data_IF_103728881401
#
_entry.id   IF_103728881401
#
_cell.length_a   1.000
_cell.length_b   1.000
_cell.length_c   1.000
_cell.angle_alpha   90.00
_cell.angle_beta   90.00
_cell.angle_gamma   90.00
#
_symmetry.space_group_name_H-M   'P 1'
#
loop_
_entity.id
_entity.type
_entity.pdbx_description
1 polymer ?
#
# COMPACT_ATOMS: atom_id res chain seq x y z
N UNK A 1 -13.47 -10.06 -25.78
CA UNK A 1 -12.57 -10.98 -24.86
C UNK A 1 -12.25 -10.38 -23.90
N UNK A 2 -12.70 -10.63 -22.15
CA UNK A 2 -12.88 -10.45 -21.30
C UNK A 2 -11.74 -10.09 -20.78
N UNK A 3 -10.97 -8.94 -20.36
CA UNK A 3 -9.76 -8.55 -19.85
C UNK A 3 -9.86 -9.55 -18.50
N UNK A 4 -8.87 -10.28 -18.41
CA UNK A 4 -8.85 -10.97 -17.27
C UNK A 4 -7.58 -10.00 -16.67
N UNK A 5 -8.45 -9.23 -15.51
CA UNK A 5 -8.18 -8.27 -14.19
C UNK A 5 -7.23 -9.33 -13.80
N UNK A 6 -5.79 -9.45 -13.97
CA UNK A 6 -4.56 -10.08 -13.47
C UNK A 6 -4.68 -9.47 -12.25
N UNK A 7 -5.44 -10.00 -10.94
CA UNK A 7 -4.78 -8.93 -9.22
C UNK A 7 -3.31 -9.13 -9.27
N UNK A 8 -2.65 -7.94 -9.35
CA UNK A 8 -1.17 -7.82 -9.15
C UNK A 8 -0.90 -7.41 -7.67
N UNK A 9 -0.84 -8.58 -7.04
CA UNK A 9 -0.24 -7.96 -5.18
C UNK A 9 0.44 -6.56 -4.83
N UNK A 10 0.16 -6.29 -4.29
CA UNK A 10 1.25 -4.98 -3.65
C UNK A 10 2.94 -5.70 -3.52
N UNK A 11 2.84 -6.96 -3.56
CA UNK A 11 3.99 -7.64 -3.27
C UNK A 11 4.67 -7.91 -4.82
N UNK A 12 4.03 -7.53 -5.94
CA UNK A 12 4.32 -7.76 -7.09
C UNK A 12 4.63 -6.39 -7.86
N UNK A 13 3.77 -5.22 -7.42
CA UNK A 13 4.56 -4.06 -7.65
C UNK A 13 6.18 -3.87 -7.68
N UNK A 14 6.93 -3.42 -6.27
CA UNK A 14 7.81 -3.11 -5.80
C UNK A 14 8.56 -3.90 -6.50
N UNK A 15 9.24 -4.97 -7.17
CA UNK A 15 10.48 -5.64 -7.51
C UNK A 15 10.20 -5.05 -8.99
N UNK A 16 9.07 -5.17 -9.63
CA UNK A 16 8.42 -4.11 -11.31
C UNK A 16 8.89 -2.79 -10.88
N UNK A 17 8.68 -2.17 -9.93
CA UNK A 17 9.06 -0.53 -9.85
C UNK A 17 10.44 -0.60 -9.75
N UNK A 18 11.21 -0.82 -8.52
CA UNK A 18 12.65 -0.83 -9.10
C UNK A 18 13.11 -0.91 -10.09
N UNK A 19 12.94 -2.61 -11.00
CA UNK A 19 13.42 -2.89 -12.09
C UNK A 19 13.18 -1.77 -13.15
N UNK A 20 11.99 -1.44 -12.49
CA UNK A 20 11.68 -0.41 -13.92
C UNK A 20 11.99 0.91 -13.45
N UNK A 21 12.07 1.23 -12.22
CA UNK A 21 13.07 2.82 -12.07
C UNK A 21 15.08 2.48 -13.00
N UNK A 22 15.40 1.32 -12.48
CA UNK A 22 16.88 0.54 -12.95
C UNK A 22 16.69 0.82 -14.86
N UNK A 23 16.08 0.35 -15.33
CA UNK A 23 15.62 0.42 -16.76
C UNK A 23 15.24 1.84 -17.22
N UNK A 24 14.48 2.50 -17.29
CA UNK A 24 13.50 3.28 -17.58
C UNK A 24 14.30 5.07 -17.12
N UNK A 25 15.14 5.38 -16.22
CA UNK A 25 15.21 6.35 -15.62
C UNK A 25 16.81 6.55 -16.79
N UNK A 26 17.58 5.64 -16.91
CA UNK A 26 18.41 5.88 -17.28
C UNK A 26 18.45 6.29 -19.14
N UNK A 27 17.28 5.63 -19.78
CA UNK A 27 16.69 5.81 -20.92
C UNK A 27 16.27 7.48 -21.32
N UNK A 28 15.18 7.81 -20.10
CA UNK A 28 14.98 9.60 -20.21
C UNK A 28 15.87 10.71 -20.42
N UNK A 29 16.98 10.14 -19.19
CA UNK A 29 18.38 10.61 -18.95
C UNK A 29 18.96 10.74 -20.58
N UNK A 30 19.23 9.87 -21.21
CA UNK A 30 20.30 10.14 -22.60
C UNK A 30 19.03 10.16 -23.74
N UNK A 31 18.09 10.47 -23.51
CA UNK A 31 17.46 10.71 -24.65
C UNK A 31 17.09 12.35 -23.99
N UNK A 32 17.11 12.74 -23.11
CA UNK A 32 16.60 13.96 -22.60
C UNK A 32 18.90 14.86 -23.34
N UNK A 33 19.42 14.16 -22.79
CA UNK A 33 20.87 14.50 -22.87
C UNK A 33 21.14 14.33 -24.69
N UNK A 34 20.66 13.93 -25.63
CA UNK A 34 20.69 13.90 -26.55
C UNK A 34 19.73 15.32 -27.26
N UNK A 35 18.72 15.31 -26.88
CA UNK A 35 18.02 16.39 -26.95
C UNK A 35 18.50 18.05 -26.85
N UNK A 36 19.31 17.59 -25.54
CA UNK A 36 19.21 19.16 -25.00
C UNK A 36 21.32 19.70 -25.61
N UNK A 37 21.65 18.50 -25.83
CA UNK A 37 23.07 18.88 -26.76
C UNK A 37 22.53 19.65 -28.16
N UNK A 38 21.30 19.94 -28.51
CA UNK A 38 21.39 20.53 -29.45
C UNK A 38 20.75 22.41 -29.35
N UNK A 39 21.49 22.93 -29.67
CA UNK A 39 21.49 24.66 -29.52
C UNK A 39 19.81 25.40 -29.78
N UNK A 40 19.60 24.91 -31.05
CA UNK A 40 18.28 24.88 -31.49
C UNK A 40 17.15 24.86 -30.54
N UNK A 41 17.30 23.57 -30.21
CA UNK A 41 16.17 23.13 -29.38
C UNK A 41 16.10 23.16 -28.08
N UNK A 42 17.64 23.23 -27.42
CA UNK A 42 17.56 24.00 -26.25
C UNK A 42 17.14 25.39 -25.84
N UNK A 43 17.41 26.30 -27.34
CA UNK A 43 16.97 27.75 -27.15
C UNK A 43 15.30 27.62 -27.08
N UNK A 44 14.69 26.66 -27.85
CA UNK A 44 13.10 26.28 -27.69
C UNK A 44 12.99 26.41 -26.52
N UNK A 45 13.48 24.94 -25.98
CA UNK A 45 13.10 24.61 -24.89
C UNK A 45 13.25 25.90 -23.38
N UNK A 46 14.51 26.62 -23.74
CA UNK A 46 14.39 27.94 -22.45
C UNK A 46 13.26 29.03 -22.88
N UNK A 47 12.98 29.35 -24.38
CA UNK A 47 11.64 30.14 -24.55
C UNK A 47 10.51 29.68 -23.74
N UNK A 48 9.94 28.39 -24.20
CA UNK A 48 8.84 27.91 -23.77
C UNK A 48 8.89 27.62 -22.03
N UNK A 49 9.96 27.35 -21.49
CA UNK A 49 10.20 27.50 -20.02
C UNK A 49 9.86 28.70 -19.65
N UNK A 50 10.19 29.58 -19.96
CA UNK A 50 9.97 31.27 -19.30
C UNK A 50 8.58 31.26 -19.59
N UNK A 51 8.00 31.03 -20.48
CA UNK A 51 6.90 31.43 -21.44
C UNK A 51 5.16 30.72 -20.52
N UNK A 52 6.04 29.85 -19.53
CA UNK A 52 4.75 28.38 -19.34
C UNK A 52 5.11 28.55 -17.21
N UNK A 53 6.65 28.41 -17.05
CA UNK A 53 6.81 28.73 -15.43
C UNK A 53 8.03 30.13 -15.15
N UNK A 54 8.06 31.04 -15.41
CA UNK A 54 8.81 31.92 -15.34
C UNK A 54 9.94 31.79 -15.31
N UNK A 55 10.93 32.99 -14.73
CA UNK A 55 11.88 33.20 -14.64
C UNK A 55 12.71 32.64 -13.25
N UNK A 56 11.61 32.54 -12.02
CA UNK A 56 12.27 31.79 -10.71
C UNK A 56 12.56 29.90 -11.17
N UNK A 57 12.01 29.62 -12.02
CA UNK A 57 11.30 28.27 -12.37
C UNK A 57 12.70 27.89 -13.71
N UNK A 58 13.07 29.10 -14.46
CA UNK A 58 14.09 29.05 -15.06
C UNK A 58 15.61 28.92 -14.33
N UNK A 59 15.47 29.85 -13.32
CA UNK A 59 16.73 29.54 -12.54
C UNK A 59 16.79 28.74 -11.42
N UNK A 60 15.87 27.54 -11.35
CA UNK A 60 15.63 26.05 -10.71
C UNK A 60 16.59 24.80 -11.38
N UNK A 61 15.98 25.05 -12.78
CA UNK A 61 16.67 23.77 -13.63
C UNK A 61 18.21 24.45 -14.32
N UNK A 62 18.38 26.05 -14.05
CA UNK A 62 20.04 25.89 -14.38
C UNK A 62 20.85 25.94 -13.32
N UNK A 63 20.24 26.12 -12.22
CA UNK A 63 21.57 25.76 -10.73
C UNK A 63 21.44 24.57 -10.34
N UNK A 64 20.05 23.40 -10.68
CA UNK A 64 20.26 22.12 -10.62
C UNK A 64 20.59 21.69 -12.09
N UNK A 65 22.01 21.63 -12.48
CA UNK A 65 22.77 20.87 -13.27
C UNK A 65 21.39 19.54 -13.99
N UNK A 66 20.54 19.69 -14.59
CA UNK A 66 19.65 18.71 -15.03
C UNK A 66 20.25 17.59 -14.93
N UNK A 67 20.50 16.69 -14.09
CA UNK A 67 21.21 15.69 -13.19
C UNK A 67 19.74 15.05 -12.99
N UNK A 68 18.73 14.03 -13.81
CA UNK A 68 17.79 13.24 -12.98
C UNK A 68 18.68 12.39 -11.84
N UNK A 69 18.71 13.28 -10.82
CA UNK A 69 20.19 12.84 -9.64
C UNK A 69 19.25 11.66 -8.86
N UNK A 70 19.74 10.07 -9.23
CA UNK A 70 19.43 8.96 -8.24
C UNK A 70 20.41 9.40 -7.03
N UNK A 71 19.90 10.15 -6.18
CA UNK A 71 20.35 9.72 -4.53
C UNK A 71 18.97 8.82 -4.33
N UNK A 72 18.89 8.01 -3.96
CA UNK A 72 17.97 6.89 -3.43
C UNK A 72 16.39 7.05 -3.43
N UNK A 73 15.79 6.61 -5.11
CA UNK A 73 15.00 6.11 -4.42
C UNK A 73 13.73 7.53 -5.12
N UNK A 74 14.61 9.17 -5.57
CA UNK A 74 13.44 9.96 -6.13
C UNK A 74 13.54 10.41 -7.00
N UNK A 75 12.91 10.56 -8.00
CA UNK A 75 13.35 11.07 -9.23
C UNK A 75 12.52 12.42 -9.17
N UNK A 76 13.18 13.67 -9.70
CA UNK A 76 11.84 14.51 -9.70
C UNK A 76 11.14 15.13 -10.45
N UNK A 77 9.78 14.68 -10.04
CA UNK A 77 8.52 14.77 -10.83
C UNK A 77 8.13 16.30 -11.62
N UNK A 78 8.67 17.03 -10.98
CA UNK A 78 8.34 18.26 -11.27
C UNK A 78 9.07 18.90 -12.72
N UNK A 79 10.64 17.83 -12.87
CA UNK A 79 11.24 18.12 -13.76
C UNK A 79 10.66 16.74 -15.26
N UNK A 80 10.23 15.91 -14.67
CA UNK A 80 9.14 15.08 -15.65
C UNK A 80 8.12 15.86 -16.63
N UNK A 81 7.25 16.52 -15.48
CA UNK A 81 6.00 17.44 -15.74
C UNK A 81 6.73 18.26 -16.78
N UNK A 82 7.76 19.29 -16.35
CA UNK A 82 7.92 20.44 -17.02
C UNK A 82 8.82 20.17 -18.98
N UNK A 83 9.91 19.17 -18.46
CA UNK A 83 9.82 18.11 -19.75
C UNK A 83 9.10 18.20 -21.07
N UNK A 84 7.98 17.29 -20.41
CA UNK A 84 7.11 16.31 -21.10
C UNK A 84 6.59 17.65 -21.64
N UNK A 85 5.93 18.79 -21.16
CA UNK A 85 5.40 19.72 -21.48
C UNK A 85 5.79 20.38 -22.16
N UNK A 86 7.06 20.69 -22.15
CA UNK A 86 7.85 22.09 -23.29
C UNK A 86 7.80 21.15 -24.64
N UNK A 87 8.58 19.95 -24.28
CA UNK A 87 8.57 18.92 -25.80
C UNK A 87 7.39 18.93 -26.62
N UNK A 88 6.39 18.88 -25.94
CA UNK A 88 4.98 18.76 -26.78
C UNK A 88 4.68 20.08 -27.05
N UNK A 89 5.09 21.39 -25.97
CA UNK A 89 4.87 22.79 -27.04
C UNK A 89 5.83 22.51 -28.53
N UNK A 90 6.98 22.61 -28.11
CA UNK A 90 7.94 22.65 -29.44
C UNK A 90 7.54 21.38 -30.44
N UNK A 91 6.66 20.35 -30.16
CA UNK A 91 6.33 19.51 -31.28
C UNK A 91 5.31 20.06 -32.17
N UNK A 92 4.27 20.90 -30.94
CA UNK A 92 3.12 21.11 -31.56
C UNK A 92 3.13 22.67 -32.15
N UNK A 93 4.28 23.36 -31.98
CA UNK A 93 4.72 24.67 -32.76
C UNK A 93 5.67 24.18 -33.83
N UNK A 94 5.39 22.94 -34.81
CA UNK A 94 6.19 22.43 -35.54
C UNK A 94 7.88 23.25 -35.91
N UNK A 95 8.28 23.43 -34.64
CA UNK A 95 10.02 24.14 -34.94
C UNK A 95 10.70 23.49 -35.45
N UNK A 96 11.57 24.30 -35.96
CA UNK A 96 12.72 23.46 -36.94
C UNK A 96 13.66 22.76 -35.80
N UNK A 97 13.91 21.09 -36.45
CA UNK A 97 15.00 21.01 -35.33
C UNK A 97 15.99 19.40 -36.89
N UNK A 98 16.79 18.48 -36.16
CA UNK A 98 17.33 18.06 -37.27
C UNK A 98 16.43 16.83 -36.62
N UNK A 99 16.71 16.01 -37.88
CA UNK A 99 16.24 14.41 -37.77
C UNK A 99 16.96 13.51 -37.19
N UNK A 100 18.11 14.06 -37.43
CA UNK A 100 18.99 12.79 -35.71
C UNK A 100 18.21 13.17 -34.63
N UNK A 101 17.78 14.49 -33.95
CA UNK A 101 16.71 14.52 -32.90
C UNK A 101 15.49 14.31 -32.85
N UNK A 102 15.02 14.33 -34.19
CA UNK A 102 13.03 14.08 -34.08
C UNK A 102 12.82 12.89 -33.32
N UNK A 103 13.25 11.60 -34.05
CA UNK A 103 13.04 10.57 -33.35
C UNK A 103 12.87 10.47 -31.56
N UNK A 104 14.14 11.09 -31.16
CA UNK A 104 13.96 11.52 -29.82
C UNK A 104 12.85 12.48 -28.91
N UNK A 105 12.97 13.26 -29.53
CA UNK A 105 12.06 14.13 -29.92
C UNK A 105 10.34 14.02 -29.67
N UNK A 106 10.21 12.43 -30.52
CA UNK A 106 8.75 11.76 -30.59
C UNK A 106 8.63 10.84 -28.85
N UNK A 107 9.87 10.20 -29.04
CA UNK A 107 10.15 8.82 -28.01
C UNK A 107 10.07 9.14 -26.80
N UNK A 108 10.39 10.54 -26.18
CA UNK A 108 10.80 10.86 -25.19
C UNK A 108 9.60 10.97 -24.27
N UNK A 109 8.69 11.81 -24.75
CA UNK A 109 7.05 12.16 -24.46
C UNK A 109 6.58 10.34 -23.37
N UNK A 110 6.69 9.51 -25.05
CA UNK A 110 6.23 8.28 -24.61
C UNK A 110 7.17 7.62 -23.64
N UNK A 111 8.33 7.32 -23.12
CA UNK A 111 9.22 7.46 -22.27
C UNK A 111 8.77 7.70 -20.92
N UNK A 112 8.44 8.83 -20.84
CA UNK A 112 8.14 9.49 -19.92
C UNK A 112 6.79 9.26 -19.28
N UNK A 113 5.59 8.96 -20.26
CA UNK A 113 4.26 8.61 -19.99
C UNK A 113 4.74 7.60 -19.86
N UNK A 114 5.28 6.27 -19.79
CA UNK A 114 5.88 4.76 -19.09
C UNK A 114 6.04 4.63 -17.85
N UNK A 115 6.81 5.85 -17.62
CA UNK A 115 7.40 5.53 -16.14
C UNK A 115 6.62 6.46 -15.42
N UNK A 116 5.87 7.40 -15.98
CA UNK A 116 5.09 8.23 -14.60
C UNK A 116 3.62 6.96 -14.78
N UNK A 117 3.17 6.34 -15.54
CA UNK A 117 2.23 5.58 -15.33
C UNK A 117 2.78 3.85 -14.57
N UNK A 118 3.91 3.70 -14.25
CA UNK A 118 4.49 2.79 -13.52
C UNK A 118 4.55 2.93 -12.21
N UNK A 119 4.67 4.41 -12.18
CA UNK A 119 5.04 5.02 -10.51
C UNK A 119 3.22 5.21 -10.34
N UNK A 120 2.41 5.09 -11.07
CA UNK A 120 0.75 5.66 -10.63
C UNK A 120 0.19 6.70 -9.98
N UNK A 121 1.24 7.76 -11.60
CA UNK A 121 0.98 8.50 -11.60
C UNK A 121 -0.01 9.20 -12.87
N UNK A 122 -0.69 9.67 -13.00
CA UNK A 122 -1.12 10.27 -14.32
C UNK A 122 -1.54 11.61 -14.88
N UNK A 123 -1.30 12.40 -16.27
CA UNK A 123 -1.10 13.44 -16.50
C UNK A 123 -2.71 13.77 -16.85
N UNK A 124 -3.14 15.26 -15.96
CA UNK A 124 -4.71 15.61 -16.50
C UNK A 124 -4.37 17.28 -16.94
N UNK A 125 -5.43 17.97 -17.81
CA UNK A 125 -5.32 19.20 -17.88
C UNK A 125 -5.58 20.10 -17.27
N UNK A 126 -4.91 20.58 -17.07
CA UNK A 126 -4.87 22.19 -15.97
C UNK A 126 -4.65 23.82 -16.84
N UNK A 127 -4.33 24.51 -15.73
CA UNK A 127 -3.92 25.68 -16.68
C UNK A 127 -2.70 26.12 -15.82
N UNK A 128 -2.20 27.04 -15.96
CA UNK A 128 -0.95 27.91 -15.29
C UNK A 128 -1.44 28.69 -15.07
N UNK A 129 -0.70 29.75 -13.89
CA UNK A 129 -1.11 30.83 -13.30
C UNK A 129 -1.93 32.02 -14.79
N UNK A 130 -1.05 31.76 -15.77
CA UNK A 130 -1.44 32.56 -16.90
C UNK A 130 -2.35 31.78 -17.91
N UNK A 131 -3.71 31.19 -17.43
CA UNK A 131 -4.33 30.78 -18.11
C UNK A 131 -4.09 30.09 -19.54
N UNK A 132 -2.81 29.03 -19.53
CA UNK A 132 -2.32 28.60 -20.33
C UNK A 132 -2.32 26.70 -19.96
N UNK A 133 -2.95 25.81 -21.08
CA UNK A 133 -2.89 24.67 -20.65
C UNK A 133 -1.45 23.89 -20.43
N UNK A 134 -1.55 23.12 -19.88
CA UNK A 134 -0.61 22.18 -19.51
C UNK A 134 -1.33 20.93 -18.64
N UNK A 135 0.02 19.70 -18.98
CA UNK A 135 -0.84 18.61 -18.37
C UNK A 135 -0.10 18.65 -16.70
N UNK A 136 -0.53 19.14 -16.08
CA UNK A 136 -0.23 18.38 -14.56
C UNK A 136 0.00 17.07 -14.10
N UNK A 137 1.19 16.75 -13.71
CA UNK A 137 1.43 15.22 -13.51
C UNK A 137 0.39 15.26 -11.22
N UNK A 138 -0.54 13.88 -11.48
CA UNK A 138 -1.48 13.58 -10.41
C UNK A 138 -0.85 13.08 -10.12
N UNK A 139 -1.03 12.32 -8.88
CA UNK A 139 -0.77 10.99 -8.50
C UNK A 139 -2.46 10.25 -8.93
N UNK A 140 -2.72 9.43 -9.06
CA UNK A 140 -3.87 8.49 -9.35
C UNK A 140 -4.45 7.80 -7.89
N UNK A 141 -5.77 8.42 -8.20
CA UNK A 141 -6.45 7.47 -6.31
C UNK A 141 -5.78 6.82 -6.06
N UNK A 142 -5.37 5.55 -6.49
CA UNK A 142 -4.25 4.64 -6.13
C UNK A 142 -3.13 5.33 -5.10
N UNK A 143 -2.65 6.17 -5.92
CA UNK A 143 -1.32 6.54 -5.37
C UNK A 143 -1.66 7.06 -3.97
N UNK A 144 -2.42 8.09 -3.53
CA UNK A 144 -2.79 8.48 -2.31
C UNK A 144 -3.64 7.47 -1.42
N UNK A 145 -4.12 6.77 -2.15
CA UNK A 145 -4.22 5.51 -0.64
C UNK A 145 -3.00 4.66 -0.45
N UNK A 146 -2.31 4.69 -1.38
CA UNK A 146 -1.16 3.65 -1.04
C UNK A 146 0.12 4.45 -0.68
N UNK A 147 0.36 6.06 -0.74
CA UNK A 147 1.01 6.95 0.46
C UNK A 147 0.49 6.94 1.74
N UNK A 148 -0.90 6.90 1.83
CA UNK A 148 -1.73 7.57 3.17
C UNK A 148 -1.50 5.69 3.66
N UNK A 149 -1.43 4.34 3.11
CA UNK A 149 -1.08 3.35 3.71
C UNK A 149 0.21 3.05 4.13
N UNK A 150 0.98 3.98 3.16
CA UNK A 150 2.64 3.92 3.47
C UNK A 150 3.20 4.55 4.71
N UNK A 151 2.43 5.58 4.86
CA UNK A 151 2.54 6.64 5.85
C UNK A 151 1.68 6.27 7.45
N UNK A 152 0.82 5.48 7.36
CA UNK A 152 -0.53 5.16 8.06
C UNK A 152 0.91 3.42 8.71
N UNK A 153 1.20 2.10 7.67
CA UNK A 153 1.64 1.48 7.72
C UNK A 153 3.24 1.05 7.40
N UNK A 154 4.17 1.05 8.27
CA UNK A 154 5.53 0.91 7.96
C UNK A 154 5.59 -0.16 6.79
N UNK A 155 5.74 -0.60 6.00
CA UNK A 155 5.74 -1.37 4.62
C UNK A 155 7.16 -2.26 4.83
N UNK A 156 8.50 -1.40 4.59
CA UNK A 156 9.70 -1.76 4.59
C UNK A 156 9.31 -2.87 5.93
N UNK A 157 9.31 -3.24 6.86
CA UNK A 157 9.58 -3.58 7.84
C UNK A 157 8.43 -4.95 7.91
N UNK A 158 7.37 -4.79 7.48
CA UNK A 158 6.14 -5.82 7.12
C UNK A 158 6.91 -6.96 6.41
N UNK A 159 7.51 -5.99 4.86
CA UNK A 159 8.22 -7.14 3.60
C UNK A 159 9.46 -7.60 4.39
N UNK A 160 9.88 -7.15 4.75
CA UNK A 160 11.59 -7.40 5.67
C UNK A 160 11.46 -8.60 6.64
N UNK A 161 9.81 -8.57 7.46
CA UNK A 161 9.83 -9.86 8.46
C UNK A 161 9.18 -10.82 7.75
N UNK A 162 8.51 -10.70 6.17
CA UNK A 162 7.76 -11.98 5.49
C UNK A 162 8.88 -12.20 4.88
N UNK A 163 9.97 -11.79 3.81
CA UNK A 163 10.66 -12.40 3.69
C UNK A 163 11.82 -13.13 4.55
N UNK A 164 12.01 -12.54 5.71
CA UNK A 164 12.70 -13.17 6.74
C UNK A 164 12.25 -14.47 7.38
N UNK A 165 10.97 -14.56 7.52
CA UNK A 165 10.07 -15.52 7.88
C UNK A 165 9.60 -16.54 7.05
N UNK A 166 10.15 -16.73 5.66
CA UNK A 166 10.33 -17.47 4.58
C UNK A 166 11.51 -17.89 4.47
N UNK A 167 12.14 -17.08 4.12
CA UNK A 167 13.89 -17.94 4.82
C UNK A 167 14.22 -18.37 5.90
N UNK A 168 13.23 -18.15 7.06
CA UNK A 168 13.68 -19.02 8.17
C UNK A 168 14.05 -20.35 7.61
N UNK A 169 14.66 -21.53 8.10
CA UNK A 169 14.84 -22.71 8.44
C UNK A 169 14.15 -23.16 8.84
N UNK A 170 13.58 -24.94 9.49
CA UNK A 170 12.18 -25.06 10.30
C UNK A 170 12.88 -24.98 11.27
N UNK A 171 13.86 -25.62 11.85
CA UNK A 171 14.54 -24.98 13.33
C UNK A 171 15.10 -24.25 13.78
N UNK A 172 14.48 -23.02 12.86
CA UNK A 172 14.25 -21.42 13.68
C UNK A 172 13.19 -21.05 14.27
N UNK A 173 12.75 -21.76 14.85
CA UNK A 173 11.33 -21.85 15.83
C UNK A 173 11.42 -20.55 16.39
N UNK A 174 12.33 -20.02 17.26
CA UNK A 174 12.35 -18.54 17.78
C UNK A 174 12.39 -17.08 16.97
N UNK A 175 13.11 -17.60 16.22
CA UNK A 175 13.28 -16.35 14.98
C UNK A 175 11.99 -16.25 14.04
N UNK A 176 11.13 -17.47 14.00
CA UNK A 176 9.86 -17.85 13.39
C UNK A 176 9.05 -16.77 13.83
N UNK A 177 9.06 -17.19 15.46
CA UNK A 177 7.72 -16.64 16.79
C UNK A 177 7.74 -14.99 16.86
N UNK A 178 9.48 -14.65 16.59
CA UNK A 178 9.38 -13.39 17.08
C UNK A 178 9.06 -12.67 15.52
N UNK A 179 9.66 -12.92 14.39
CA UNK A 179 8.62 -12.44 13.28
C UNK A 179 7.26 -12.54 13.57
N UNK A 180 7.27 -13.61 13.49
CA UNK A 180 5.23 -13.76 13.52
C UNK A 180 4.62 -12.92 14.70
N UNK A 181 5.16 -12.50 15.59
CA UNK A 181 4.69 -11.50 17.01
C UNK A 181 4.59 -10.13 16.42
N UNK A 182 5.73 -9.55 15.41
CA UNK A 182 5.84 -8.41 14.73
C UNK A 182 4.63 -8.30 13.66
N UNK A 183 3.98 -9.43 13.56
CA UNK A 183 3.12 -9.78 12.29
C UNK A 183 1.71 -9.47 12.92
N UNK A 184 1.49 -10.28 14.36
CA UNK A 184 0.02 -10.45 14.87
C UNK A 184 -0.42 -8.98 15.19
N UNK A 185 0.32 -7.79 15.68
CA UNK A 185 -0.25 -6.57 15.87
C UNK A 185 -1.50 -5.90 14.81
N UNK A 186 -1.02 -6.57 13.42
CA UNK A 186 -1.58 -6.41 11.92
C UNK A 186 -2.65 -7.33 11.74
N UNK A 187 -2.83 -8.80 12.03
CA UNK A 187 -3.74 -9.68 12.60
C UNK A 187 -4.63 -9.36 13.15
N UNK A 188 -4.48 -8.46 14.26
CA UNK A 188 -5.67 -7.92 15.41
C UNK A 188 -6.21 -6.79 14.99
N UNK A 189 -5.68 -6.13 13.83
CA UNK A 189 -6.34 -4.89 12.88
C UNK A 189 -7.50 -5.16 12.22
N UNK A 190 -7.08 -6.70 11.65
CA UNK A 190 -7.48 -7.61 10.57
C UNK A 190 -8.87 -8.15 10.89
N UNK A 191 -9.10 -8.44 12.05
CA UNK A 191 -9.63 -9.43 12.98
C UNK A 191 -11.02 -9.26 12.54
N UNK A 192 -11.78 -8.14 12.09
CA UNK A 192 -13.00 -8.13 11.62
C UNK A 192 -12.94 -8.77 10.36
N UNK A 193 -12.42 -8.46 9.27
CA UNK A 193 -12.38 -9.43 8.07
C UNK A 193 -12.34 -10.67 8.60
N UNK A 194 -11.24 -11.81 9.44
CA UNK A 194 -11.19 -13.09 9.28
C UNK A 194 -12.95 -13.35 10.21
N UNK A 195 -13.33 -12.42 11.01
CA UNK A 195 -14.82 -13.13 11.35
C UNK A 195 -16.01 -13.21 10.13
N UNK A 196 -15.59 -11.83 9.17
CA UNK A 196 -17.06 -11.77 8.16
C UNK A 196 -16.66 -12.65 6.95
N UNK A 197 -15.56 -12.84 6.70
CA UNK A 197 -14.83 -13.53 5.94
C UNK A 197 -14.78 -15.40 5.77
N UNK A 198 -14.19 -15.54 6.64
CA UNK A 198 -13.47 -17.31 7.45
C UNK A 198 -14.11 -17.55 8.00
N UNK A 199 -15.61 -17.11 8.57
CA UNK A 199 -16.39 -17.46 9.68
C UNK A 199 -16.32 -17.50 10.91
N UNK A 200 -17.09 -17.90 12.43
CA UNK A 200 -16.78 -17.16 13.59
C UNK A 200 -15.64 -18.21 13.83
N UNK A 201 -16.33 -19.54 13.55
CA UNK A 201 -15.78 -20.62 14.38
C UNK A 201 -13.80 -20.61 14.42
N UNK A 202 -13.79 -20.50 12.51
CA UNK A 202 -12.53 -20.44 12.02
C UNK A 202 -11.68 -19.13 12.92
N UNK A 203 -12.51 -17.97 12.80
CA UNK A 203 -11.58 -16.89 13.64
C UNK A 203 -11.84 -17.25 14.78
N UNK A 204 -12.18 -17.69 15.69
CA UNK A 204 -12.28 -18.05 17.26
C UNK A 204 -10.95 -19.04 17.66
N UNK A 205 -11.26 -20.04 16.95
CA UNK A 205 -10.14 -21.12 16.77
C UNK A 205 -8.57 -20.46 16.21
N UNK A 206 -8.36 -19.39 15.36
CA UNK A 206 -7.47 -19.06 14.46
C UNK A 206 -6.70 -18.33 15.78
N UNK A 207 -7.89 -16.87 16.25
CA UNK A 207 -6.91 -15.95 17.45
C UNK A 207 -6.97 -16.69 18.94
N UNK A 208 -7.32 -17.77 19.39
CA UNK A 208 -6.98 -18.67 20.51
C UNK A 208 -5.20 -19.13 19.96
N UNK A 209 -5.28 -19.28 19.11
CA UNK A 209 -3.81 -20.03 18.41
C UNK A 209 -2.63 -18.68 18.98
N UNK A 210 -3.13 -17.53 17.93
CA UNK A 210 -2.66 -16.46 17.85
C UNK A 210 -1.63 -16.14 19.05
N UNK A 211 -3.54 -15.76 19.85
CA UNK A 211 -2.80 -15.38 21.44
C UNK A 211 -2.22 -16.45 22.34
N UNK A 212 -2.27 -17.89 21.88
CA UNK A 212 -1.54 -18.49 22.93
C UNK A 212 0.09 -18.19 22.67
N UNK A 213 0.71 -18.29 20.90
CA UNK A 213 1.70 -18.06 20.62
C UNK A 213 2.44 -16.29 20.79
N UNK A 214 1.73 -15.40 21.04
CA UNK A 214 1.63 -13.79 21.75
C UNK A 214 2.37 -14.20 22.93
N UNK A 215 1.77 -14.79 23.93
CA UNK A 215 2.31 -15.11 25.55
C UNK A 215 3.35 -16.02 25.51
N UNK A 216 3.64 -16.74 24.37
CA UNK A 216 5.21 -17.54 24.93
C UNK A 216 6.19 -16.19 24.33
N UNK A 217 7.49 -16.56 25.44
CA UNK A 217 9.06 -15.77 25.40
C UNK A 217 9.50 -16.16 24.22
N UNK A 218 10.10 -15.86 23.06
CA UNK A 218 11.19 -16.63 21.70
C UNK A 218 12.46 -16.47 22.53
N UNK A 219 13.03 -15.85 23.78
CA UNK A 219 14.17 -16.26 23.94
C UNK A 219 14.11 -17.66 24.85
N UNK A 220 13.13 -18.11 25.55
CA UNK A 220 13.02 -18.98 26.73
C UNK A 220 11.82 -19.78 26.08
N UNK A 221 11.82 -20.76 25.40
CA UNK A 221 10.60 -21.76 25.09
C UNK A 221 11.26 -22.87 25.61
N UNK A 222 10.05 -23.27 26.28
CA UNK A 222 9.94 -25.17 26.58
C UNK A 222 10.14 -26.06 25.21
N UNK A 223 10.07 -27.65 25.78
CA UNK A 223 10.42 -28.00 24.26
C UNK A 223 9.07 -28.35 24.17
N UNK A 224 7.92 -28.13 25.17
CA UNK A 224 6.59 -28.33 24.36
C UNK A 224 6.43 -27.16 23.75
N UNK A 225 6.86 -25.97 24.17
CA UNK A 225 5.87 -25.05 23.46
C UNK A 225 6.82 -25.13 22.11
N UNK A 226 8.37 -25.09 22.29
CA UNK A 226 8.68 -24.99 20.88
C UNK A 226 8.07 -25.79 19.61
N UNK A 227 7.77 -27.57 20.17
CA UNK A 227 6.85 -28.45 19.16
C UNK A 227 6.00 -27.74 19.10
N UNK A 228 4.77 -27.16 19.65
CA UNK A 228 3.77 -26.20 19.46
C UNK A 228 3.85 -25.10 18.27
N UNK A 229 4.60 -24.43 18.36
CA UNK A 229 5.36 -23.10 17.46
C UNK A 229 5.49 -24.04 15.84
N UNK A 230 6.22 -24.50 16.00
CA UNK A 230 6.72 -25.65 15.14
C UNK A 230 5.49 -26.29 13.94
N UNK A 231 4.79 -26.79 14.82
CA UNK A 231 3.50 -27.54 14.20
C UNK A 231 2.11 -26.31 13.78
N UNK A 232 2.37 -25.30 14.35
CA UNK A 232 1.35 -24.08 14.09
C UNK A 232 1.37 -22.55 12.69
N UNK A 233 2.70 -22.33 13.76
CA UNK A 233 3.26 -20.91 13.29
C UNK A 233 3.02 -20.78 11.79
N UNK A 234 3.58 -21.82 11.09
CA UNK A 234 3.25 -21.52 9.42
C UNK A 234 2.33 -21.26 8.52
N UNK A 235 1.21 -22.04 9.92
CA UNK A 235 -0.33 -21.72 8.90
C UNK A 235 -0.79 -20.69 9.42
N UNK A 236 -0.85 -20.15 10.98
CA UNK A 236 -0.96 -18.86 11.41
C UNK A 236 -0.05 -17.94 10.25
N UNK A 237 1.04 -18.08 10.12
CA UNK A 237 1.52 -17.01 9.64
C UNK A 237 0.93 -17.00 7.80
N UNK A 238 0.47 -17.89 7.15
CA UNK A 238 0.03 -18.04 6.20
C UNK A 238 -1.59 -17.26 6.00
N UNK A 239 -2.29 -17.35 7.20
CA UNK A 239 -3.76 -16.82 7.07
C UNK A 239 -3.69 -15.26 7.84
N UNK A 240 -2.57 -15.02 8.41
CA UNK A 240 -2.10 -13.92 8.72
C UNK A 240 -1.89 -12.43 7.54
N UNK A 241 -1.20 -13.29 6.47
CA UNK A 241 -0.91 -12.61 5.34
C UNK A 241 -1.96 -12.45 4.71
N UNK A 242 -2.99 -13.67 4.35
CA UNK A 242 -3.98 -13.39 3.51
C UNK A 242 -4.81 -12.41 4.02
N UNK A 243 -4.91 -12.10 5.47
CA UNK A 243 -5.93 -11.39 6.41
C UNK A 243 -5.44 -9.87 5.87
N UNK A 244 -3.92 -9.74 5.96
CA UNK A 244 -3.09 -8.46 5.88
C UNK A 244 -3.48 -7.74 5.13
N UNK A 245 -3.61 -8.80 3.25
CA UNK A 245 -3.83 -8.44 2.02
C UNK A 245 -5.00 -8.42 1.60
N UNK A 246 -6.17 -8.66 2.47
CA UNK A 246 -7.71 -8.65 2.08
C UNK A 246 -8.26 -7.42 2.68
N UNK A 247 -7.33 -6.77 4.01
CA UNK A 247 -7.26 -5.27 4.99
C UNK A 247 -7.23 -4.26 3.94
N UNK A 248 -6.10 -4.83 3.11
CA UNK A 248 -5.57 -3.65 2.12
C UNK A 248 -6.40 -3.30 0.85
N UNK A 249 -7.19 -4.62 0.11
CA UNK A 249 -7.91 -4.32 -0.85
C UNK A 249 -9.03 -3.88 0.13
N UNK A 250 -9.98 -4.37 1.01
CA UNK A 250 -11.07 -3.87 1.84
C UNK A 250 -10.99 -1.96 1.88
N UNK A 251 -9.35 -1.48 2.48
CA UNK A 251 -8.95 -0.54 2.40
C UNK A 251 -9.33 0.16 0.99
N UNK A 252 -8.65 -0.45 -0.11
CA UNK A 252 -8.40 0.14 -1.47
C UNK A 252 -9.99 0.59 -1.88
N UNK A 253 -11.21 -0.39 -1.87
CA UNK A 253 -12.14 -0.17 -1.93
C UNK A 253 -13.06 0.43 -0.63
N UNK A 254 -12.43 1.00 -0.43
CA UNK A 254 -13.50 1.94 0.75
C UNK A 254 -14.64 1.42 1.41
N UNK A 255 -14.85 0.15 1.52
CA UNK A 255 -15.88 -0.76 2.58
C UNK A 255 -14.60 -1.04 3.77
N UNK A 256 -13.47 -0.76 3.96
CA UNK A 256 -13.16 -1.15 5.22
C UNK A 256 -13.79 -0.24 6.78
N UNK A 257 -14.64 0.80 6.87
CA UNK A 257 -15.35 1.42 7.57
C UNK A 257 -16.36 0.73 7.77
N UNK A 258 -17.45 0.44 7.33
CA UNK A 258 -18.57 -0.86 6.85
C UNK A 258 -18.03 -1.72 7.30
N UNK A 259 -17.08 -2.50 7.21
CA UNK A 259 -16.69 -4.22 7.83
C UNK A 259 -16.41 -4.03 9.44
N UNK A 260 -15.77 -2.46 9.73
CA UNK A 260 -15.70 -2.58 11.02
C UNK A 260 -16.85 -2.58 12.14
N UNK A 261 -17.84 -1.82 11.01
CA UNK A 261 -18.67 -1.12 11.82
C UNK A 261 -19.80 -2.10 12.18
N UNK A 262 -19.92 -2.92 11.02
CA UNK A 262 -20.48 -4.39 11.01
C UNK A 262 -20.12 -5.51 12.42
N UNK A 263 -18.56 -5.58 12.26
CA UNK A 263 -18.22 -6.24 13.44
C UNK A 263 -18.46 -5.59 14.54
N UNK A 264 -18.39 -4.37 14.99
CA UNK A 264 -18.76 -3.97 15.93
C UNK A 264 -20.36 -4.26 16.37
N UNK A 265 -21.06 -3.97 15.39
CA UNK A 265 -22.29 -4.66 15.95
C UNK A 265 -22.74 -5.88 16.49
N UNK A 266 -22.17 -6.62 15.29
CA UNK A 266 -21.84 -8.28 15.96
C UNK A 266 -21.44 -8.53 17.62
N UNK A 267 -20.66 -7.65 17.75
CA UNK A 267 -20.05 -7.75 18.93
C UNK A 267 -20.87 -7.55 20.08
N UNK A 268 -21.67 -6.38 20.17
CA UNK A 268 -22.47 -5.35 21.24
C UNK A 268 -23.95 -6.47 20.64
N UNK A 269 -24.25 -6.88 20.31
CA UNK A 269 -25.57 -7.63 19.97
C UNK A 269 -24.82 -9.10 20.35
N UNK A 270 -24.14 -9.92 20.73
CA UNK A 270 -23.73 -10.76 21.10
C UNK A 270 -23.09 -11.08 22.98
N UNK A 271 -22.82 -9.62 23.07
CA UNK A 271 -22.68 -8.93 24.38
C UNK A 271 -24.08 -9.20 24.52
N UNK A 272 -25.02 -7.98 24.14
CA UNK A 272 -26.01 -8.02 24.98
C UNK A 272 -27.00 -9.20 25.38
N UNK A 273 -26.95 -10.13 23.93
CA UNK A 273 -27.21 -11.54 24.27
C UNK A 273 -27.06 -12.09 25.47
N UNK A 274 -25.68 -12.71 25.25
CA UNK A 274 -25.33 -12.70 27.11
C UNK A 274 -25.72 -12.58 28.42
N UNK A 275 -25.72 -11.24 27.94
CA UNK A 275 -26.37 -10.31 29.74
C UNK A 275 -27.44 -10.43 30.04
N UNK A 276 -28.43 -10.35 28.35
CA UNK A 276 -30.02 -10.94 28.69
C UNK A 276 -29.89 -12.62 29.48
N UNK A 277 -29.33 -13.74 28.67
CA UNK A 277 -29.22 -14.99 28.92
C UNK A 277 -28.83 -15.04 30.53
N UNK A 278 -27.79 -14.45 30.65
CA UNK A 278 -27.32 -14.29 32.33
C UNK A 278 -28.65 -13.49 33.24
N UNK A 279 -28.79 -12.73 32.75
CA UNK A 279 -30.31 -11.99 33.32
C UNK A 279 -31.18 -13.06 33.80
N UNK A 280 -31.37 -13.89 32.41
CA UNK A 280 -32.77 -14.62 32.57
C UNK A 280 -32.21 -16.09 33.66
N UNK A 281 -30.84 -16.45 33.25
CA UNK A 281 -30.17 -17.39 34.90
C UNK A 281 -30.68 -16.92 36.29
N UNK A 282 -30.52 -15.80 36.50
CA UNK A 282 -30.63 -14.97 37.51
C UNK A 282 -31.79 -14.57 38.08
N UNK A 283 -32.61 -14.36 37.34
CA UNK A 283 -33.88 -14.41 37.28
C UNK A 283 -35.19 -15.89 37.68
N UNK A 284 -34.29 -16.83 36.67
CA UNK A 284 -35.23 -18.50 37.18
C UNK A 284 -34.44 -18.68 38.27
N UNK A 285 -33.22 -18.39 38.85
CA UNK A 285 -32.79 -18.81 40.20
C UNK A 285 -33.78 -18.49 41.25
N UNK A 286 -33.86 -17.00 41.32
CA UNK A 286 -34.83 -16.49 42.15
C UNK A 286 -35.97 -17.15 42.26
N UNK A 287 -36.71 -16.87 40.58
CA UNK A 287 -37.89 -17.75 40.98
C UNK A 287 -38.05 -18.93 41.46
N UNK A 288 -36.99 -19.84 41.74
CA UNK A 288 -36.90 -21.42 42.06
C UNK A 288 -36.78 -20.86 43.71
N UNK A 289 -35.70 -19.98 44.25
CA UNK A 289 -35.31 -19.92 45.62
C UNK A 289 -37.28 -19.30 46.13
N UNK A 290 -37.91 -18.18 45.67
CA UNK A 290 -39.22 -18.08 46.02
C UNK A 290 -39.96 -19.28 46.03
N UNK A 291 -40.06 -20.07 45.39
CA UNK A 291 -41.26 -21.14 45.44
C UNK A 291 -40.56 -22.09 46.27
N UNK A 292 -39.11 -22.18 46.62
CA UNK A 292 -38.72 -23.01 48.15
C UNK A 292 -39.16 -22.47 49.14
N UNK A 293 -39.00 -20.99 49.32
CA UNK A 293 -39.59 -20.21 50.47
C UNK A 293 -41.18 -20.36 51.15
N UNK A 294 -41.82 -20.15 49.33
CA UNK A 294 -43.60 -20.21 49.79
C UNK A 294 -43.40 -21.86 50.22
N UNK A 295 -42.73 -22.33 49.92
CA UNK A 295 -43.29 -24.11 50.42
C UNK A 295 -42.55 -24.03 51.76
N UNK A 296 -42.10 -23.72 52.63
CA UNK A 296 -41.53 -23.62 53.64
C UNK A 296 -42.90 -23.26 54.71
N UNK A 297 -43.28 -21.81 53.77
CA UNK A 297 -44.38 -20.75 55.18
C UNK A 297 -45.57 -21.81 54.42
N UNK A 298 -45.96 -22.51 53.66
CA UNK A 298 -46.95 -23.40 53.61
C UNK A 298 -47.50 -24.89 54.27
N UNK A 299 -45.78 -25.31 55.46
CA UNK A 299 -46.33 -26.06 56.17
C UNK A 299 -46.10 -25.50 57.69
#
# INVERSE_FOLDING_TARGET
MAEKKQFQSILDFRPQFENIIDALVPDIQFSYSAIMNNSTVQTYFNMISLEYYGFEYYQLLRLNRLQFKLNERTLNLTILEMVYNIIRQIVARKWRYSEYIAYDMYILPLRIKKYINAMNYKFIDSETASKKPILKLVGQSSRVIVEELVDQYHDDRLNNVIGQFRAANKDEVELKLNLFKNIALFVHEGNALIFQKLGTEFATNYFKEVEALEKYKSENLSVKEKKNVEKVIDDLFNVAIVSVLLMSDAMKAGVWKKIKDAEKRRIEMEVTQKTIEEANRRLQAISQQEKEIKKIEAK
#
